data_IF_410982604246
#
_entry.id   IF_410982604246
#
_cell.length_a   1.000
_cell.length_b   1.000
_cell.length_c   1.000
_cell.angle_alpha   90.00
_cell.angle_beta   90.00
_cell.angle_gamma   90.00
#
_symmetry.space_group_name_H-M   'P 1'
#
loop_
_entity.id
_entity.type
_entity.pdbx_description
1 polymer ?
#
# COMPACT_ATOMS: atom_id res chain seq x y z
N UNK A 1 6.40 14.43 -7.02
CA UNK A 1 4.75 13.75 -6.76
C UNK A 1 4.97 12.51 -8.05
N UNK A 2 3.94 11.38 -7.84
CA UNK A 2 4.58 10.59 -8.86
C UNK A 2 2.91 9.53 -8.89
N UNK A 3 2.37 9.40 -10.14
CA UNK A 3 1.25 8.69 -10.27
C UNK A 3 1.74 7.32 -10.93
N UNK A 4 1.33 6.46 -10.49
CA UNK A 4 1.32 4.63 -11.57
C UNK A 4 0.41 4.50 -11.74
N UNK A 5 -0.12 4.09 -13.19
CA UNK A 5 -0.79 3.51 -14.14
C UNK A 5 -0.23 1.85 -13.65
N UNK A 6 -1.27 1.33 -13.85
CA UNK A 6 -1.34 -0.40 -13.64
C UNK A 6 -2.51 -0.50 -14.79
N UNK A 7 -1.80 -1.77 -15.74
CA UNK A 7 -2.62 -1.88 -16.87
C UNK A 7 -2.72 -3.70 -16.73
N UNK A 8 -3.92 -4.37 -16.70
CA UNK A 8 -3.26 -5.60 -16.55
C UNK A 8 -4.29 -6.35 -18.00
N UNK A 9 -3.14 -7.08 -18.54
CA UNK A 9 -3.18 -7.99 -19.82
C UNK A 9 -3.12 -8.88 -20.00
N UNK A 10 -3.80 -9.82 -19.31
CA UNK A 10 -3.42 -11.41 -18.98
C UNK A 10 -3.00 -12.05 -20.29
N UNK A 11 -2.03 -13.05 -19.88
CA UNK A 11 -1.63 -13.86 -21.12
C UNK A 11 -0.89 -13.39 -22.09
N UNK A 12 -0.34 -12.08 -22.15
CA UNK A 12 0.16 -11.39 -23.10
C UNK A 12 2.14 -11.54 -23.13
N UNK A 13 2.62 -11.66 -23.24
CA UNK A 13 3.91 -11.60 -23.41
C UNK A 13 4.43 -10.02 -23.68
N UNK A 14 5.28 -9.88 -22.99
CA UNK A 14 6.13 -8.44 -22.63
C UNK A 14 6.15 -7.46 -23.86
N UNK A 15 6.99 -7.98 -24.81
CA UNK A 15 6.64 -7.44 -25.95
C UNK A 15 5.23 -6.81 -26.51
N UNK A 16 4.41 -7.44 -26.36
CA UNK A 16 2.89 -7.69 -26.99
C UNK A 16 2.39 -6.57 -25.90
N UNK A 17 2.81 -6.36 -25.00
CA UNK A 17 2.20 -5.69 -23.57
C UNK A 17 2.71 -4.02 -23.72
N UNK A 18 3.99 -4.34 -24.27
CA UNK A 18 4.66 -2.83 -24.85
C UNK A 18 3.83 -2.48 -25.98
N UNK A 19 3.91 -2.80 -26.98
CA UNK A 19 3.78 -2.24 -28.15
C UNK A 19 1.84 -1.60 -28.10
N UNK A 20 1.15 -2.65 -27.45
CA UNK A 20 -0.04 -2.45 -27.39
C UNK A 20 -0.84 -1.84 -26.02
N UNK A 21 -0.16 -2.06 -25.27
CA UNK A 21 -0.34 -0.91 -24.09
C UNK A 21 0.71 -0.04 -23.71
N UNK A 22 1.68 -0.40 -22.88
CA UNK A 22 2.63 0.77 -22.47
C UNK A 22 3.24 1.80 -23.25
N UNK A 23 3.77 1.54 -24.15
CA UNK A 23 4.08 2.49 -25.40
C UNK A 23 2.84 3.78 -25.48
N UNK A 24 1.81 3.14 -25.82
CA UNK A 24 0.57 4.00 -26.23
C UNK A 24 0.22 4.97 -24.97
N UNK A 25 0.35 4.27 -23.84
CA UNK A 25 -0.10 5.13 -22.88
C UNK A 25 0.90 5.80 -21.79
N UNK A 26 2.08 5.48 -22.30
CA UNK A 26 4.00 6.16 -21.95
C UNK A 26 3.91 7.50 -22.79
N UNK A 27 3.43 7.25 -23.79
CA UNK A 27 3.46 8.33 -24.83
C UNK A 27 2.28 9.79 -24.57
N UNK A 28 1.24 9.10 -24.63
CA UNK A 28 -0.04 9.86 -24.15
C UNK A 28 0.45 10.72 -22.66
N UNK A 29 1.01 9.88 -21.72
CA UNK A 29 0.95 10.51 -20.89
C UNK A 29 2.02 11.38 -20.80
N UNK A 30 2.90 11.96 -21.78
CA UNK A 30 4.06 12.57 -21.76
C UNK A 30 3.36 14.23 -22.03
N UNK A 31 2.33 14.34 -22.55
CA UNK A 31 1.13 14.96 -22.86
C UNK A 31 0.70 15.74 -21.44
N UNK A 32 0.51 15.13 -20.25
CA UNK A 32 -0.19 15.55 -19.57
C UNK A 32 0.41 16.76 -18.82
N UNK A 33 -0.22 18.03 -18.55
CA UNK A 33 0.43 18.90 -17.92
C UNK A 33 1.34 18.85 -16.62
N UNK A 34 2.14 19.11 -16.82
CA UNK A 34 3.30 19.31 -15.39
C UNK A 34 3.97 18.01 -15.32
N UNK A 35 3.96 17.13 -16.27
CA UNK A 35 4.63 16.05 -16.43
C UNK A 35 6.01 16.40 -16.71
N UNK A 36 7.09 15.66 -15.51
CA UNK A 36 8.35 15.86 -16.01
C UNK A 36 8.92 14.89 -16.64
N UNK A 37 8.72 13.66 -16.01
CA UNK A 37 9.22 12.22 -17.08
C UNK A 37 7.93 10.93 -17.05
N UNK A 38 8.20 10.45 -18.35
CA UNK A 38 7.19 9.16 -17.80
C UNK A 38 8.03 8.34 -18.20
N UNK A 39 7.85 7.05 -17.19
CA UNK A 39 8.46 5.59 -17.14
C UNK A 39 7.56 4.24 -17.92
N UNK A 40 8.01 3.93 -18.79
CA UNK A 40 7.06 2.08 -18.52
C UNK A 40 8.02 1.06 -18.55
N UNK A 41 7.41 0.13 -18.10
CA UNK A 41 7.74 -1.06 -17.70
C UNK A 41 6.45 -2.30 -18.07
N UNK A 42 6.82 -2.96 -18.99
CA UNK A 42 6.30 -4.10 -19.39
C UNK A 42 6.80 -5.54 -18.97
N UNK A 43 5.61 -5.78 -18.28
CA UNK A 43 5.69 -7.57 -18.10
C UNK A 43 4.67 -8.54 -18.60
N UNK A 44 5.21 -9.72 -18.50
CA UNK A 44 4.35 -10.88 -19.39
C UNK A 44 2.97 -10.32 -18.20
N UNK A 45 1.70 -9.79 -18.86
CA UNK A 45 0.44 -9.26 -18.68
C UNK A 45 0.44 -8.56 -17.41
N UNK A 46 1.48 -8.13 -17.73
CA UNK A 46 1.29 -6.48 -16.71
C UNK A 46 1.87 -5.11 -17.32
N UNK A 47 1.63 -4.18 -17.07
CA UNK A 47 2.05 -2.99 -17.53
C UNK A 47 2.54 -1.60 -16.76
N UNK A 48 3.21 -1.55 -16.17
CA UNK A 48 3.37 -0.27 -15.34
C UNK A 48 3.97 1.47 -15.82
N UNK A 49 3.29 2.16 -16.17
CA UNK A 49 3.43 3.71 -16.53
C UNK A 49 3.31 4.35 -15.43
N UNK A 50 4.44 5.43 -15.12
CA UNK A 50 5.11 5.79 -14.03
C UNK A 50 5.25 7.45 -14.54
N UNK A 51 4.12 8.42 -13.98
CA UNK A 51 3.92 10.15 -14.37
C UNK A 51 4.48 10.74 -13.33
N UNK A 52 5.71 11.11 -13.39
CA UNK A 52 6.34 11.87 -12.51
C UNK A 52 6.31 13.66 -12.95
N UNK A 53 5.75 14.58 -12.08
CA UNK A 53 5.40 15.64 -11.56
C UNK A 53 6.73 16.72 -11.32
N UNK A 54 6.87 17.73 -11.83
CA UNK A 54 7.65 18.78 -11.09
C UNK A 54 6.93 18.71 -9.86
N UNK A 55 7.98 19.26 -8.63
CA UNK A 55 8.06 19.95 -7.62
C UNK A 55 7.16 20.62 -6.93
N UNK A 56 6.14 20.06 -5.85
CA UNK A 56 5.31 20.89 -5.60
C UNK A 56 4.25 21.01 -6.16
N UNK A 57 4.13 19.58 -7.25
CA UNK A 57 2.76 19.61 -7.44
C UNK A 57 1.69 19.00 -6.96
N UNK A 58 0.83 19.29 -6.13
CA UNK A 58 -0.78 18.32 -5.79
C UNK A 58 -0.98 17.41 -6.33
N UNK A 59 -0.68 16.15 -5.49
CA UNK A 59 -1.08 14.70 -5.84
C UNK A 59 -2.30 14.24 -6.46
N UNK A 60 -3.56 15.04 -5.59
CA UNK A 60 -4.54 15.29 -6.42
C UNK A 60 -5.38 15.52 -7.57
N UNK A 61 -4.65 16.52 -7.72
CA UNK A 61 -4.59 17.65 -9.30
C UNK A 61 -3.58 16.40 -10.48
N UNK A 62 -2.58 16.08 -10.30
CA UNK A 62 -2.00 15.41 -10.80
C UNK A 62 -2.72 13.89 -11.16
N UNK A 63 -2.69 13.51 -10.10
CA UNK A 63 -4.08 12.09 -10.24
C UNK A 63 -5.25 12.20 -11.51
N UNK A 64 -5.83 13.34 -11.07
CA UNK A 64 -7.21 14.37 -12.15
C UNK A 64 -6.90 14.06 -13.34
N UNK A 65 -5.06 14.65 -13.45
CA UNK A 65 -4.70 14.95 -15.48
C UNK A 65 -4.59 13.53 -15.52
N UNK A 66 -3.53 12.53 -14.86
CA UNK A 66 -3.74 11.44 -15.40
C UNK A 66 -4.87 10.03 -15.57
N UNK A 67 -6.07 10.47 -14.89
CA UNK A 67 -7.17 9.86 -14.91
C UNK A 67 -7.68 10.53 -16.21
N UNK A 68 -7.75 11.92 -16.66
CA UNK A 68 -8.35 12.11 -17.93
C UNK A 68 -7.58 11.70 -19.30
N UNK A 69 -6.40 11.84 -19.20
CA UNK A 69 -5.66 11.46 -20.01
C UNK A 69 -5.66 9.84 -20.18
N UNK A 70 -5.90 9.00 -19.14
CA UNK A 70 -6.25 7.83 -19.24
C UNK A 70 -7.63 6.58 -20.30
N UNK A 71 -8.21 8.33 -20.01
CA UNK A 71 -9.86 7.82 -20.27
C UNK A 71 -9.51 8.01 -21.77
N UNK A 72 -9.01 9.20 -21.95
CA UNK A 72 -8.96 9.72 -23.64
C UNK A 72 -8.81 8.58 -24.23
N UNK A 73 -7.44 8.15 -23.69
CA UNK A 73 -6.90 6.18 -24.15
C UNK A 73 -7.16 5.39 -24.51
N UNK A 74 -8.24 5.13 -23.65
CA UNK A 74 -8.51 3.90 -23.18
C UNK A 74 -9.50 3.31 -24.49
N UNK A 75 -10.07 3.50 -25.23
CA UNK A 75 -10.77 3.48 -26.78
C UNK A 75 -9.54 2.49 -27.32
N UNK A 76 -8.42 3.08 -27.29
CA UNK A 76 -7.09 2.98 -28.36
C UNK A 76 -6.45 1.45 -27.85
N UNK A 77 -6.80 1.51 -26.50
CA UNK A 77 -5.98 0.15 -25.79
C UNK A 77 -7.16 -1.54 -26.57
N UNK A 78 -6.50 -2.68 -25.99
CA UNK A 78 -6.79 -3.78 -26.27
C UNK A 78 -8.07 -3.85 -25.20
N UNK A 79 -9.59 -4.54 -26.03
CA UNK A 79 -10.24 -4.51 -25.10
C UNK A 79 -10.11 -5.49 -24.03
N UNK A 80 -9.44 -6.08 -23.94
CA UNK A 80 -9.14 -7.00 -22.76
C UNK A 80 -7.90 -6.46 -21.67
N UNK A 81 -7.48 -5.42 -22.08
CA UNK A 81 -6.80 -5.03 -20.99
C UNK A 81 -7.29 -3.66 -19.52
N UNK A 82 -6.88 -4.02 -19.05
CA UNK A 82 -7.27 -3.03 -17.42
C UNK A 82 -6.76 -2.55 -16.72
N UNK A 83 -7.03 -0.87 -16.96
CA UNK A 83 -6.09 -0.12 -16.33
C UNK A 83 -6.82 0.96 -15.34
N UNK A 84 -6.15 1.43 -14.07
CA UNK A 84 -6.64 1.65 -13.04
C UNK A 84 -4.56 2.34 -12.51
N UNK A 85 -5.48 3.33 -11.40
CA UNK A 85 -4.29 4.09 -10.60
C UNK A 85 -3.60 3.29 -10.08
N UNK A 86 -2.56 3.52 -9.42
CA UNK A 86 -1.97 2.66 -8.25
C UNK A 86 -2.80 3.79 -7.02
N UNK A 87 -2.03 3.17 -5.67
CA UNK A 87 -2.77 4.03 -4.86
C UNK A 87 -2.12 5.50 -4.58
N UNK A 88 -2.77 6.18 -3.82
CA UNK A 88 -2.68 8.06 -3.77
C UNK A 88 -1.10 7.85 -2.35
N UNK A 89 -0.24 7.34 -2.85
CA UNK A 89 0.85 6.70 -1.48
C UNK A 89 1.94 7.19 -2.44
N UNK A 90 3.45 7.63 -1.45
CA UNK A 90 4.78 7.71 -2.14
C UNK A 90 5.45 6.73 -2.07
N UNK A 91 6.42 6.31 -2.79
CA UNK A 91 7.54 5.02 -2.60
C UNK A 91 7.91 5.14 -0.98
N UNK A 92 7.68 5.77 -0.17
CA UNK A 92 7.79 5.61 0.85
C UNK A 92 7.04 5.36 2.39
N UNK A 93 5.79 5.11 1.48
CA UNK A 93 4.48 4.33 2.40
C UNK A 93 4.35 3.62 2.69
N UNK A 94 4.94 2.79 2.97
CA UNK A 94 5.24 1.37 3.78
C UNK A 94 5.42 1.53 5.04
N UNK A 95 4.45 1.06 5.91
CA UNK A 95 4.88 1.92 7.39
C UNK A 95 4.60 0.73 7.93
N UNK A 96 3.89 -0.57 7.86
CA UNK A 96 3.62 -1.91 8.33
C UNK A 96 3.87 -3.04 7.52
N UNK A 97 4.66 -3.78 8.12
CA UNK A 97 4.20 -5.24 7.38
C UNK A 97 4.46 -6.05 8.19
N UNK A 98 3.73 -7.42 7.95
CA UNK A 98 3.39 -8.33 8.57
C UNK A 98 2.80 -9.92 8.11
N UNK A 99 3.40 -10.85 8.43
CA UNK A 99 3.23 -12.40 8.08
C UNK A 99 2.28 -13.17 8.62
N UNK A 100 1.45 -13.85 7.94
CA UNK A 100 0.38 -14.95 8.19
C UNK A 100 1.02 -16.34 8.67
N UNK A 101 1.62 -16.35 9.55
CA UNK A 101 2.00 -17.96 9.87
C UNK A 101 1.39 -18.83 10.69
N UNK A 102 0.94 -20.01 10.01
CA UNK A 102 0.32 -21.29 10.60
C UNK A 102 0.83 -22.26 11.36
N UNK A 103 0.94 -22.35 12.79
CA UNK A 103 1.56 -22.80 13.87
C UNK A 103 1.51 -24.21 13.52
N UNK A 104 0.03 -24.45 13.07
CA UNK A 104 -0.32 -25.86 13.24
C UNK A 104 -0.26 -26.82 12.15
N UNK A 105 0.23 -26.59 11.06
CA UNK A 105 -0.07 -27.11 9.56
C UNK A 105 -1.21 -26.94 8.73
N UNK A 106 -1.97 -26.95 9.75
CA UNK A 106 -3.80 -27.22 9.38
C UNK A 106 -4.11 -26.26 8.04
N UNK A 107 -3.61 -25.24 7.51
CA UNK A 107 -3.84 -24.49 6.47
C UNK A 107 -2.59 -23.83 5.72
N UNK A 108 -2.83 -24.07 4.02
CA UNK A 108 -2.19 -24.09 3.31
C UNK A 108 -2.31 -22.78 2.82
N UNK A 109 -0.96 -22.51 1.66
CA UNK A 109 -0.42 -20.63 1.35
C UNK A 109 -1.84 -20.27 1.05
N UNK A 110 -2.53 -21.25 0.48
CA UNK A 110 -4.23 -20.30 -0.44
C UNK A 110 -5.70 -20.30 0.28
N UNK A 111 -5.40 -21.28 1.34
CA UNK A 111 -6.25 -20.50 2.52
C UNK A 111 -5.35 -19.56 3.28
N UNK A 112 -4.40 -19.42 3.62
CA UNK A 112 -3.94 -17.89 4.03
C UNK A 112 -3.98 -17.24 3.12
N UNK A 113 -3.82 -17.43 1.74
CA UNK A 113 -4.02 -15.86 1.35
C UNK A 113 -5.57 -15.40 0.77
N UNK A 114 -6.40 -16.20 0.92
CA UNK A 114 -7.77 -16.24 1.03
C UNK A 114 -8.12 -15.02 2.29
N UNK A 115 -7.29 -15.82 3.54
CA UNK A 115 -7.53 -15.01 4.67
C UNK A 115 -7.35 -13.64 4.40
N UNK A 116 -6.08 -13.32 4.07
CA UNK A 116 -5.16 -12.02 4.32
C UNK A 116 -6.39 -11.27 2.91
N UNK A 117 -6.76 -11.81 1.97
CA UNK A 117 -6.77 -10.85 0.35
C UNK A 117 -8.78 -10.48 0.54
N UNK A 118 -9.58 -11.71 1.47
CA UNK A 118 -10.66 -11.11 1.69
C UNK A 118 -10.73 -10.95 3.02
N UNK A 119 -10.17 -11.27 4.29
CA UNK A 119 -10.82 -10.57 5.08
C UNK A 119 -9.57 -9.63 5.69
N UNK A 120 -8.44 -9.75 6.03
CA UNK A 120 -7.50 -8.36 6.81
C UNK A 120 -7.16 -7.23 6.45
N UNK A 121 -6.67 -7.72 4.83
CA UNK A 121 -6.92 -6.20 3.42
C UNK A 121 -7.90 -5.64 3.55
N UNK A 122 -9.26 -5.98 3.84
CA UNK A 122 -10.35 -5.29 3.60
C UNK A 122 -10.15 -4.10 5.03
N UNK A 123 -10.59 -5.00 5.75
CA UNK A 123 -10.13 -4.64 7.49
C UNK A 123 -9.36 -3.37 8.10
N UNK A 124 -8.19 -3.63 7.55
CA UNK A 124 -7.04 -3.11 7.21
C UNK A 124 -7.56 -1.38 6.44
N UNK A 125 -7.74 -1.77 5.14
CA UNK A 125 -8.33 -0.45 4.12
C UNK A 125 -9.31 -0.03 4.88
N UNK A 126 -10.16 -0.37 5.68
CA UNK A 126 -11.13 0.69 6.48
C UNK A 126 -10.75 1.87 7.31
N UNK A 127 -9.32 1.30 7.77
CA UNK A 127 -8.50 2.63 8.53
C UNK A 127 -8.34 3.95 8.26
N UNK A 128 -8.76 5.02 8.75
CA UNK A 128 -8.17 6.44 8.05
C UNK A 128 -6.52 6.40 7.80
N UNK A 129 -6.73 6.93 6.48
CA UNK A 129 -5.05 7.74 6.01
C UNK A 129 -4.29 5.86 5.87
N UNK A 130 -5.32 4.78 5.38
CA UNK A 130 -4.26 4.24 5.04
C UNK A 130 -4.75 4.17 3.27
N UNK A 131 -3.64 4.54 2.59
CA UNK A 131 -3.81 3.89 1.05
C UNK A 131 -4.47 2.87 0.47
N UNK A 132 -3.33 1.65 0.62
CA UNK A 132 -3.85 0.59 0.57
C UNK A 132 -3.25 -0.44 1.19
N UNK A 133 -3.53 -1.93 0.98
CA UNK A 133 -3.32 -3.06 1.67
C UNK A 133 -2.78 -3.85 1.01
N UNK A 134 -1.61 -4.00 0.45
CA UNK A 134 -0.85 -5.33 -0.30
C UNK A 134 -0.85 -6.40 0.61
N UNK A 135 -0.84 -7.29 -0.64
CA UNK A 135 -0.27 -8.68 -0.03
C UNK A 135 0.73 -9.08 -0.79
N UNK A 136 1.72 -9.96 -0.43
CA UNK A 136 2.81 -10.18 -1.13
C UNK A 136 2.41 -12.04 -0.56
N UNK A 137 2.92 -12.56 -1.29
CA UNK A 137 3.33 -14.35 -1.34
C UNK A 137 2.18 -14.88 -1.31
N UNK A 138 2.29 -16.62 -1.26
CA UNK A 138 1.06 -17.36 -0.81
C UNK A 138 0.48 -17.41 -2.53
N UNK A 139 -0.80 -17.91 -2.45
CA UNK A 139 -1.30 -18.84 -3.32
C UNK A 139 -2.55 -18.54 -3.96
N UNK A 140 -2.67 -17.58 -4.96
CA UNK A 140 -4.51 -17.49 -5.38
C UNK A 140 -4.62 -18.74 -5.91
N UNK A 141 -5.48 -19.25 -5.48
CA UNK A 141 -6.13 -20.21 -6.27
C UNK A 141 -7.56 -20.11 -6.94
N UNK A 142 -7.50 -20.63 -8.29
CA UNK A 142 -8.03 -20.45 -8.99
C UNK A 142 -8.70 -21.55 -9.76
N UNK A 143 -9.79 -22.24 -10.61
CA UNK A 143 -9.90 -23.06 -11.23
C UNK A 143 -9.22 -23.00 -12.57
N UNK A 144 -8.77 -24.54 -12.76
CA UNK A 144 -8.00 -24.38 -13.80
C UNK A 144 -8.61 -25.75 -14.65
N UNK A 145 -9.30 -25.09 -16.22
CA UNK A 145 -9.49 -26.04 -17.28
C UNK A 145 -8.69 -26.29 -17.80
N UNK A 146 -8.03 -27.86 -17.46
CA UNK A 146 -6.62 -28.52 -18.59
C UNK A 146 -7.47 -28.62 -19.83
N UNK A 147 -7.24 -28.66 -20.85
CA UNK A 147 -7.71 -28.89 -22.18
C UNK A 147 -6.74 -30.17 -22.20
N UNK A 148 -7.18 -31.45 -23.14
CA UNK A 148 -6.59 -32.48 -23.97
C UNK A 148 -6.91 -32.13 -25.33
N UNK A 149 -5.64 -31.82 -25.69
CA UNK A 149 -5.87 -31.66 -27.36
C UNK A 149 -6.23 -32.87 -28.09
N UNK A 150 -5.84 -34.04 -27.94
CA UNK A 150 -6.61 -35.02 -28.87
C UNK A 150 -7.96 -35.30 -28.30
N UNK A 151 -8.50 -35.50 -27.44
CA UNK A 151 -9.89 -35.15 -27.20
C UNK A 151 -10.37 -34.13 -28.00
N UNK A 152 -10.19 -32.48 -27.73
CA UNK A 152 -10.85 -31.85 -28.39
C UNK A 152 -10.52 -31.77 -30.42
N UNK A 153 -9.51 -32.69 -30.93
CA UNK A 153 -9.83 -32.89 -31.82
C UNK A 153 -10.41 -33.89 -32.36
N UNK A 154 -10.74 -34.92 -31.56
CA UNK A 154 -11.58 -36.05 -31.69
C UNK A 154 -12.81 -36.12 -31.88
N UNK A 155 -13.53 -34.41 -30.82
CA UNK A 155 -14.57 -34.12 -31.27
C UNK A 155 -14.64 -33.03 -31.93
N UNK A 156 -14.12 -32.67 -32.64
CA UNK A 156 -13.72 -31.10 -33.44
C UNK A 156 -14.45 -30.03 -32.85
N UNK A 157 -13.59 -29.98 -31.58
CA UNK A 157 -14.15 -29.12 -30.56
C UNK A 157 -12.61 -28.34 -30.74
N UNK A 158 -12.98 -26.65 -30.77
CA UNK A 158 -11.92 -25.77 -30.36
C UNK A 158 -11.79 -25.02 -29.09
N UNK A 159 -10.39 -24.60 -28.68
CA UNK A 159 -10.04 -23.67 -27.55
C UNK A 159 -11.34 -22.50 -27.55
N UNK A 160 -11.64 -21.77 -28.77
CA UNK A 160 -12.48 -20.49 -28.35
C UNK A 160 -14.14 -21.49 -28.53
N UNK A 161 -14.29 -22.50 -28.58
CA UNK A 161 -15.68 -23.36 -28.37
C UNK A 161 -15.69 -23.61 -27.08
N UNK A 162 -14.88 -24.15 -26.52
CA UNK A 162 -14.87 -23.89 -24.68
C UNK A 162 -14.79 -22.77 -24.18
N UNK A 163 -13.83 -22.06 -24.42
CA UNK A 163 -13.96 -20.71 -23.81
C UNK A 163 -15.58 -19.98 -23.41
N UNK A 164 -16.19 -19.74 -24.88
CA UNK A 164 -17.44 -19.74 -25.01
C UNK A 164 -18.82 -20.44 -24.41
N UNK A 165 -18.26 -21.44 -23.71
CA UNK A 165 -19.48 -22.37 -23.33
C UNK A 165 -19.34 -21.94 -22.01
N UNK A 166 -18.02 -22.11 -21.19
CA UNK A 166 -17.32 -21.78 -20.08
C UNK A 166 -18.53 -20.22 -19.33
N UNK A 167 -17.93 -18.91 -20.78
CA UNK A 167 -18.87 -17.98 -20.55
C UNK A 167 -20.16 -18.16 -20.69
N UNK A 168 -20.68 -18.43 -21.31
CA UNK A 168 -22.30 -18.74 -21.77
C UNK A 168 -22.67 -19.61 -20.27
N UNK A 169 -22.15 -20.35 -19.44
CA UNK A 169 -22.69 -21.10 -18.41
C UNK A 169 -22.12 -20.14 -17.27
N UNK A 170 -21.78 -19.40 -16.90
CA UNK A 170 -20.96 -18.45 -15.83
C UNK A 170 -22.01 -17.43 -15.85
N UNK A 171 -23.43 -17.17 -16.30
CA UNK A 171 -24.12 -16.12 -16.14
C UNK A 171 -25.11 -16.37 -15.34
N UNK A 172 -25.75 -14.80 -14.51
CA UNK A 172 -27.02 -15.27 -14.44
C UNK A 172 -27.67 -14.02 -15.07
N UNK A 173 -29.09 -14.00 -15.21
CA UNK A 173 -30.30 -13.46 -15.58
C UNK A 173 -31.58 -12.76 -15.21
N UNK A 174 -31.48 -11.56 -15.13
CA UNK A 174 -32.97 -11.47 -14.94
C UNK A 174 -33.79 -11.76 -16.06
N UNK A 175 -35.11 -12.65 -15.28
CA UNK A 175 -36.57 -12.31 -16.00
C UNK A 175 -37.62 -11.39 -15.75
N UNK A 176 -38.46 -11.71 -15.88
CA UNK A 176 -39.58 -10.80 -15.91
C UNK A 176 -40.29 -11.10 -14.27
N UNK A 177 -41.13 -10.38 -13.99
CA UNK A 177 -42.23 -10.63 -12.96
C UNK A 177 -43.35 -11.83 -13.28
N UNK A 178 -43.71 -12.84 -12.63
CA UNK A 178 -44.64 -13.52 -12.51
C UNK A 178 -45.75 -13.20 -11.71
N UNK A 179 -46.64 -12.42 -11.65
CA UNK A 179 -48.33 -11.99 -11.12
C UNK A 179 -49.02 -13.32 -11.14
N UNK A 180 -49.25 -13.79 -9.79
CA UNK A 180 -49.77 -15.07 -8.62
C UNK A 180 -50.91 -14.69 -8.29
N UNK A 181 -52.13 -14.03 -8.02
CA UNK A 181 -53.25 -13.75 -7.33
C UNK A 181 -52.46 -12.52 -7.00
N UNK A 182 -52.61 -12.26 -5.57
CA UNK A 182 -52.12 -10.75 -4.79
C UNK A 182 -50.24 -11.09 -4.90
N UNK A 183 -49.65 -11.61 -5.26
CA UNK A 183 -47.80 -11.98 -4.94
C UNK A 183 -47.25 -11.59 -6.20
N UNK A 184 -46.11 -11.33 -6.45
CA UNK A 184 -45.46 -10.64 -7.64
C UNK A 184 -44.05 -11.66 -6.96
N UNK A 185 -44.19 -12.73 -8.02
CA UNK A 185 -42.63 -13.68 -8.23
C UNK A 185 -42.14 -13.33 -9.31
N UNK A 186 -40.40 -12.98 -8.59
CA UNK A 186 -39.30 -12.39 -9.39
C UNK A 186 -38.65 -14.19 -10.37
N UNK A 187 -38.82 -13.98 -11.41
CA UNK A 187 -38.22 -14.96 -12.34
C UNK A 187 -36.55 -14.65 -12.43
N UNK A 188 -35.87 -15.51 -11.84
CA UNK A 188 -34.10 -15.50 -12.36
C UNK A 188 -34.04 -16.61 -12.62
N UNK A 189 -32.97 -16.73 -13.30
CA UNK A 189 -32.05 -17.66 -14.41
C UNK A 189 -30.51 -17.46 -13.55
N UNK A 190 -30.15 -18.35 -12.95
CA UNK A 190 -29.06 -18.71 -12.09
C UNK A 190 -28.08 -19.98 -12.69
N UNK A 191 -27.32 -18.86 -12.94
CA UNK A 191 -26.30 -20.11 -13.72
C UNK A 191 -24.71 -20.03 -13.43
N UNK A 192 -24.37 -19.34 -12.23
CA UNK A 192 -23.23 -19.21 -11.54
C UNK A 192 -22.44 -20.36 -11.21
N UNK A 193 -21.35 -20.58 -12.00
CA UNK A 193 -20.29 -22.10 -11.61
C UNK A 193 -20.00 -22.23 -10.08
N UNK A 194 -20.29 -23.20 -9.64
CA UNK A 194 -19.77 -23.20 -7.94
C UNK A 194 -19.32 -23.79 -6.99
N UNK A 195 -18.98 -25.21 -8.12
CA UNK A 195 -18.30 -26.07 -7.87
C UNK A 195 -17.24 -26.55 -9.16
N UNK A 196 -16.72 -27.79 -9.21
CA UNK A 196 -16.34 -28.49 -10.17
C UNK A 196 -16.56 -29.71 -10.79
N UNK A 197 -17.86 -29.68 -10.30
CA UNK A 197 -18.86 -30.74 -10.86
C UNK A 197 -19.74 -29.72 -12.03
N UNK A 198 -19.74 -28.41 -11.40
CA UNK A 198 -20.97 -27.49 -12.77
C UNK A 198 -19.75 -27.18 -13.48
N UNK A 199 -18.48 -27.06 -13.88
CA UNK A 199 -17.39 -27.13 -14.74
C UNK A 199 -17.80 -28.07 -15.30
N UNK A 200 -17.50 -29.75 -15.07
CA UNK A 200 -17.64 -31.01 -15.66
C UNK A 200 -18.70 -30.89 -16.35
N UNK A 201 -20.02 -30.74 -16.07
CA UNK A 201 -21.70 -30.65 -16.56
C UNK A 201 -21.99 -29.98 -18.07
N UNK A 202 -20.92 -28.99 -18.16
CA UNK A 202 -21.03 -27.55 -19.20
C UNK A 202 -21.12 -28.30 -20.18
N UNK A 203 -22.14 -28.57 -21.11
CA UNK A 203 -22.36 -29.04 -22.43
C UNK A 203 -21.77 -28.30 -23.56
N UNK A 204 -20.66 -28.76 -24.44
CA UNK A 204 -19.80 -28.24 -25.68
C UNK A 204 -19.92 -28.18 -26.88
N UNK A 205 -20.78 -29.63 -27.21
CA UNK A 205 -21.42 -29.73 -28.39
C UNK A 205 -22.59 -31.30 -28.36
N UNK A 206 -23.17 -31.09 -29.70
CA UNK A 206 -24.15 -32.30 -29.56
C UNK A 206 -23.11 -33.36 -30.65
N UNK A 207 -22.96 -34.33 -29.90
CA UNK A 207 -22.38 -35.75 -31.22
C UNK A 207 -23.66 -36.88 -31.15
N UNK A 208 -23.73 -36.83 -32.34
CA UNK A 208 -25.15 -38.15 -32.53
C UNK A 208 -26.02 -37.99 -31.43
N UNK A 209 -26.38 -36.87 -31.03
CA UNK A 209 -27.34 -36.44 -30.36
C UNK A 209 -26.80 -37.11 -28.66
N UNK A 210 -26.05 -36.56 -28.61
CA UNK A 210 -25.37 -37.13 -27.31
C UNK A 210 -24.60 -36.05 -27.21
N UNK A 211 -24.90 -35.24 -26.10
CA UNK A 211 -23.80 -34.03 -25.61
C UNK A 211 -22.54 -34.09 -25.12
N UNK A 212 -21.57 -33.63 -25.81
CA UNK A 212 -20.53 -33.92 -25.26
C UNK A 212 -19.63 -32.61 -23.96
N UNK A 213 -19.43 -32.63 -23.13
CA UNK A 213 -19.52 -32.37 -21.64
C UNK A 213 -17.88 -31.64 -21.16
N UNK A 214 -17.91 -30.68 -20.71
CA UNK A 214 -16.59 -29.99 -20.41
C UNK A 214 -15.76 -31.06 -20.17
N UNK A 215 -15.98 -32.02 -19.19
CA UNK A 215 -15.21 -32.57 -18.30
C UNK A 215 -15.01 -34.35 -19.58
N UNK A 216 -15.31 -34.33 -20.98
CA UNK A 216 -15.00 -35.35 -21.60
C UNK A 216 -13.56 -35.10 -22.30
N UNK A 217 -13.44 -33.64 -22.26
CA UNK A 217 -12.69 -33.23 -22.82
C UNK A 217 -11.42 -32.23 -22.43
N UNK A 218 -11.70 -32.54 -20.99
CA UNK A 218 -10.54 -31.40 -19.88
C UNK A 218 -10.85 -32.20 -18.48
N UNK A 219 -9.90 -31.90 -17.67
CA UNK A 219 -9.39 -32.26 -16.46
C UNK A 219 -9.54 -30.66 -15.68
N UNK A 220 -10.82 -31.14 -14.74
CA UNK A 220 -10.62 -29.93 -14.00
C UNK A 220 -10.73 -30.17 -12.67
N UNK A 221 -9.70 -29.05 -11.96
CA UNK A 221 -9.22 -28.92 -10.48
C UNK A 221 -9.31 -27.37 -10.29
N UNK A 222 -8.66 -27.46 -8.93
CA UNK A 222 -8.44 -26.34 -7.98
C UNK A 222 -6.37 -26.47 -8.36
N UNK A 223 -6.12 -24.97 -8.42
CA UNK A 223 -5.12 -25.12 -8.73
C UNK A 223 -4.14 -23.46 -8.54
N UNK A 224 -3.40 -23.42 -8.23
CA UNK A 224 -2.45 -22.28 -7.86
C UNK A 224 -2.41 -21.22 -9.44
N UNK A 225 -2.62 -19.77 -9.13
CA UNK A 225 -2.11 -19.34 -10.36
C UNK A 225 -0.62 -18.70 -10.09
N UNK A 226 -0.47 -18.48 -11.80
CA UNK A 226 0.44 -18.61 -11.93
C UNK A 226 1.69 -17.53 -10.93
N UNK A 227 2.61 -17.92 -10.66
CA UNK A 227 3.33 -17.58 -9.58
C UNK A 227 4.56 -16.53 -9.90
N UNK A 228 4.43 -15.21 -9.03
CA UNK A 228 5.50 -14.11 -9.83
C UNK A 228 6.30 -14.14 -9.20
N UNK A 229 6.57 -14.29 -7.50
CA UNK A 229 7.05 -14.42 -6.45
C UNK A 229 6.74 -15.23 -5.14
N UNK A 230 7.79 -15.04 -4.35
CA UNK A 230 7.79 -16.19 -3.05
C UNK A 230 8.06 -15.02 -1.84
N UNK A 231 7.17 -15.04 -1.14
CA UNK A 231 7.84 -14.54 0.29
C UNK A 231 7.98 -15.58 1.31
N UNK A 232 9.57 -15.15 2.52
CA UNK A 232 9.63 -16.44 2.72
C UNK A 232 9.71 -15.92 4.30
N UNK A 233 9.42 -16.43 5.63
CA UNK A 233 9.96 -16.00 7.13
C UNK A 233 11.30 -16.57 7.26
N UNK A 234 11.82 -15.41 7.57
CA UNK A 234 13.60 -16.32 8.47
C UNK A 234 13.60 -17.56 8.14
N UNK A 235 13.55 -18.05 7.03
CA UNK A 235 14.28 -19.19 6.14
C UNK A 235 13.35 -20.72 6.84
N UNK A 236 12.24 -20.19 7.36
CA UNK A 236 11.22 -21.19 7.78
C UNK A 236 10.33 -21.48 6.53
N UNK A 237 10.46 -21.29 5.59
CA UNK A 237 9.37 -21.50 4.39
C UNK A 237 8.50 -20.67 4.13
N UNK A 238 7.62 -20.67 2.95
CA UNK A 238 6.85 -20.15 2.42
C UNK A 238 5.64 -19.30 3.15
N UNK A 239 5.36 -18.12 2.94
CA UNK A 239 4.48 -17.04 4.13
C UNK A 239 3.74 -16.57 3.27
N UNK A 240 2.32 -15.65 3.53
CA UNK A 240 1.38 -14.98 3.58
C UNK A 240 2.13 -13.63 4.24
N UNK A 241 2.34 -12.02 3.40
CA UNK A 241 2.09 -10.99 4.09
C UNK A 241 1.34 -9.89 3.76
N UNK A 242 1.32 -9.34 4.35
CA UNK A 242 0.57 -8.15 3.82
C UNK A 242 1.44 -6.44 4.53
N UNK A 243 1.30 -5.48 3.38
CA UNK A 243 1.88 -4.48 3.58
C UNK A 243 1.13 -3.59 3.84
N UNK A 244 1.04 -2.29 4.55
CA UNK A 244 0.37 -1.54 4.87
C UNK A 244 0.30 0.17 4.55
N UNK A 245 0.23 0.54 3.50
CA UNK A 245 0.55 1.50 2.58
C UNK A 245 -0.06 2.80 3.08
N UNK A 246 0.15 3.82 3.88
CA UNK A 246 0.40 5.09 4.22
C UNK A 246 -0.25 5.92 3.05
N UNK A 247 -1.35 6.58 2.73
CA UNK A 247 -1.29 7.53 2.13
C UNK A 247 -0.65 9.16 2.39
N UNK A 248 -0.06 9.87 1.12
CA UNK A 248 0.75 10.77 0.75
C UNK A 248 0.12 12.05 2.04
N UNK A 249 1.05 12.69 2.51
CA UNK A 249 0.95 13.56 3.47
C UNK A 249 0.43 13.61 5.12
N UNK A 250 0.32 12.24 5.50
CA UNK A 250 -0.51 11.85 6.29
C UNK A 250 0.61 11.42 7.65
N UNK A 251 -0.30 10.91 8.64
CA UNK A 251 0.80 11.15 10.20
C UNK A 251 0.36 9.76 10.21
N UNK A 252 2.13 8.77 10.03
CA UNK A 252 2.38 7.60 10.11
C UNK A 252 2.32 6.91 11.86
N UNK A 253 2.29 7.71 12.71
CA UNK A 253 2.16 7.63 13.65
C UNK A 253 1.13 6.84 14.34
N UNK A 254 -0.22 8.30 14.09
CA UNK A 254 -1.50 7.88 14.15
C UNK A 254 -1.91 6.40 13.75
N UNK A 255 -1.79 7.02 12.36
CA UNK A 255 -2.29 5.74 11.35
C UNK A 255 -1.48 3.70 12.01
N UNK A 256 0.13 4.08 12.19
CA UNK A 256 0.52 3.00 12.89
C UNK A 256 -0.41 2.44 14.33
N UNK A 257 -0.71 3.54 15.11
CA UNK A 257 -1.73 3.17 16.60
C UNK A 257 -2.93 3.02 15.89
N UNK A 258 -3.51 2.90 15.17
CA UNK A 258 -5.05 2.62 14.52
C UNK A 258 -4.82 1.05 14.06
N UNK A 259 -3.58 0.95 13.01
CA UNK A 259 -3.37 -0.12 12.67
C UNK A 259 -3.00 -1.27 14.01
N UNK A 260 -2.17 -0.92 14.80
CA UNK A 260 -1.96 -1.74 16.08
C UNK A 260 -3.24 -2.15 16.23
N UNK A 261 -4.13 -1.46 16.90
CA UNK A 261 -5.38 -1.82 17.67
C UNK A 261 -6.74 -2.03 16.99
N UNK A 262 -6.41 -2.06 15.98
CA UNK A 262 -7.09 -3.39 14.83
C UNK A 262 -6.82 -4.66 14.39
N UNK A 263 -5.48 -4.34 14.66
CA UNK A 263 -5.03 -6.39 13.99
C UNK A 263 -4.93 -6.70 15.78
N UNK A 264 -5.06 -6.06 17.20
CA UNK A 264 -5.32 -6.59 17.81
C UNK A 264 -6.50 -7.19 18.22
N UNK A 265 -7.65 -6.26 17.60
CA UNK A 265 -9.60 -6.83 17.34
C UNK A 265 -9.61 -8.04 16.70
N UNK A 266 -8.62 -7.53 15.67
CA UNK A 266 -9.20 -9.31 14.03
C UNK A 266 -8.40 -10.05 14.67
N UNK A 267 -7.46 -10.48 15.90
CA UNK A 267 -6.77 -12.03 16.61
C UNK A 267 -7.24 -12.66 16.73
N UNK A 268 -8.79 -12.60 17.63
CA UNK A 268 -9.77 -13.24 17.65
C UNK A 268 -10.83 -13.29 16.74
N UNK A 269 -10.51 -13.09 15.38
CA UNK A 269 -11.22 -13.59 14.57
C UNK A 269 -10.44 -14.72 13.40
N UNK A 270 -9.43 -14.79 13.82
CA UNK A 270 -8.20 -15.87 12.88
C UNK A 270 -8.46 -17.32 13.50
N UNK A 271 -8.34 -18.42 12.27
CA UNK A 271 -9.01 -19.55 12.66
C UNK A 271 -7.01 -19.76 13.47
N UNK A 272 -7.90 -20.84 14.33
CA UNK A 272 -6.94 -21.26 15.50
C UNK A 272 -5.15 -21.66 14.59
N UNK A 273 -4.59 -21.64 15.72
CA UNK A 273 -3.12 -21.34 15.02
C UNK A 273 -2.26 -20.33 13.86
N UNK A 274 -3.20 -19.45 13.52
CA UNK A 274 -2.70 -18.65 12.49
C UNK A 274 -2.88 -17.45 13.41
N UNK A 275 -1.39 -16.83 13.10
CA UNK A 275 -0.54 -15.77 13.98
C UNK A 275 -0.18 -14.97 12.54
N UNK A 276 -0.21 -13.75 13.54
CA UNK A 276 0.18 -12.24 12.69
C UNK A 276 1.75 -12.25 13.34
N UNK A 277 2.57 -12.23 12.40
CA UNK A 277 3.76 -11.99 13.03
C UNK A 277 3.99 -10.72 12.35
N UNK A 278 4.30 -9.75 12.93
CA UNK A 278 4.87 -8.23 12.70
C UNK A 278 6.36 -8.48 12.38
N UNK A 279 6.57 -8.22 11.03
CA UNK A 279 7.93 -8.05 10.28
C UNK A 279 8.32 -6.72 9.98
N UNK A 280 7.94 -6.08 9.70
CA UNK A 280 8.42 -4.47 9.87
C UNK A 280 7.48 -3.36 10.33
N UNK A 281 7.82 -2.63 10.98
CA UNK A 281 6.74 -1.71 12.22
C UNK A 281 7.76 -0.47 12.26
N UNK A 282 7.25 0.36 11.41
CA UNK A 282 8.09 2.01 11.27
C UNK A 282 7.66 2.91 12.30
N UNK A 283 6.73 2.54 13.57
CA UNK A 283 6.68 2.80 15.23
C UNK A 283 7.92 3.06 15.52
N UNK A 284 8.29 2.07 15.85
CA UNK A 284 9.71 1.87 16.26
C UNK A 284 11.22 2.60 15.90
N UNK A 285 11.22 2.98 14.81
CA UNK A 285 12.07 3.85 13.73
C UNK A 285 11.59 5.36 14.68
N UNK A 286 10.20 5.58 14.85
CA UNK A 286 9.85 6.86 14.92
C UNK A 286 10.32 7.05 16.40
N UNK A 287 10.00 5.77 17.18
CA UNK A 287 9.82 6.01 18.51
C UNK A 287 11.69 6.41 19.24
N UNK A 288 12.41 5.68 18.78
CA UNK A 288 14.13 5.34 18.64
C UNK A 288 14.23 6.94 18.27
N UNK A 289 13.99 7.38 16.97
CA UNK A 289 14.94 8.65 16.84
C UNK A 289 14.06 9.63 17.53
N UNK A 290 12.97 9.89 18.38
CA UNK A 290 12.52 11.03 19.17
C UNK A 290 12.90 10.13 20.54
N UNK A 291 13.17 9.03 21.22
CA UNK A 291 13.80 9.02 22.35
C UNK A 291 15.33 9.60 22.43
N UNK A 292 15.90 9.32 21.35
CA UNK A 292 17.44 9.54 20.93
C UNK A 292 17.41 11.04 20.95
N UNK A 293 16.62 11.99 20.11
CA UNK A 293 16.52 13.74 20.14
C UNK A 293 16.04 13.76 21.73
N UNK A 294 15.21 13.37 22.60
CA UNK A 294 14.69 13.63 23.68
C UNK A 294 16.29 13.48 24.79
N UNK A 295 17.10 12.10 24.78
CA UNK A 295 18.31 11.86 25.44
C UNK A 295 19.26 12.91 25.04
N UNK A 296 19.24 13.33 24.10
CA UNK A 296 20.72 14.12 23.68
C UNK A 296 19.93 15.82 24.09
N UNK A 297 18.50 16.29 23.79
CA UNK A 297 18.40 17.55 24.55
C UNK A 297 18.51 17.04 25.96
N UNK A 298 18.17 16.53 26.85
CA UNK A 298 18.49 16.63 28.18
C UNK A 298 20.26 16.15 28.42
N UNK A 299 20.51 15.55 28.23
CA UNK A 299 22.20 15.60 28.01
C UNK A 299 22.53 17.05 27.72
N UNK A 300 22.61 17.65 26.27
CA UNK A 300 22.97 18.88 26.30
C UNK A 300 22.39 19.69 27.42
N UNK A 301 21.14 19.56 28.43
CA UNK A 301 20.48 20.42 29.07
C UNK A 301 21.10 20.65 30.08
N UNK A 302 21.70 19.59 30.73
CA UNK A 302 22.51 19.02 32.08
C UNK A 302 23.46 19.52 32.04
N UNK A 303 24.41 19.40 30.53
CA UNK A 303 25.93 19.86 30.56
C UNK A 303 26.22 21.52 30.26
N UNK A 304 24.76 22.32 29.68
CA UNK A 304 24.60 23.90 29.93
C UNK A 304 24.69 24.08 31.07
N UNK A 305 23.65 23.55 32.10
CA UNK A 305 23.16 23.69 33.02
C UNK A 305 24.51 23.98 34.30
N UNK A 306 25.15 22.75 34.48
CA UNK A 306 26.41 22.53 34.72
C UNK A 306 27.49 23.47 34.14
N UNK A 307 27.66 24.06 33.35
CA UNK A 307 28.94 25.02 32.76
C UNK A 307 28.39 26.30 33.41
N UNK A 308 26.97 26.21 33.19
CA UNK A 308 26.82 28.22 33.20
C UNK A 308 26.81 28.56 34.77
N UNK A 309 26.97 27.32 35.64
CA UNK A 309 26.56 27.27 37.03
C UNK A 309 27.45 27.11 37.69
N UNK A 310 28.97 26.78 37.00
CA UNK A 310 30.55 26.81 37.34
C UNK A 310 30.66 28.07 36.82
N UNK A 311 30.73 28.39 35.36
CA UNK A 311 31.14 29.94 35.49
C UNK A 311 30.56 31.09 35.98
N UNK A 312 29.37 31.22 35.68
CA UNK A 312 28.49 32.51 36.20
C UNK A 312 28.53 32.34 37.69
N UNK A 313 28.87 31.91 38.38
CA UNK A 313 28.64 31.87 40.25
C UNK A 313 27.40 32.75 40.04
N UNK A 314 26.46 33.10 39.26
CA UNK A 314 25.65 33.95 40.10
C UNK A 314 23.90 33.10 39.58
N UNK A 315 22.96 32.15 40.37
CA UNK A 315 22.12 31.26 40.12
C UNK A 315 20.78 32.16 39.01
N UNK A 316 21.11 33.53 39.09
CA UNK A 316 20.11 34.33 38.22
C UNK A 316 19.94 34.41 36.95
N UNK A 317 21.35 34.68 36.83
CA UNK A 317 21.91 34.75 35.03
C UNK A 317 21.59 33.18 34.35
N UNK A 318 22.53 32.55 35.27
CA UNK A 318 22.27 31.08 34.81
C UNK A 318 21.19 30.59 34.46
N UNK A 319 19.77 31.11 35.42
CA UNK A 319 18.66 30.45 35.04
C UNK A 319 18.49 31.15 33.59
N UNK A 320 18.48 31.96 33.41
CA UNK A 320 18.29 33.02 31.90
C UNK A 320 18.34 31.89 30.77
N UNK A 321 19.92 31.67 31.02
CA UNK A 321 20.46 30.90 30.14
C UNK A 321 19.67 29.11 29.95
N UNK A 322 19.64 28.49 30.98
CA UNK A 322 18.75 27.68 30.99
C UNK A 322 17.49 27.51 31.12
N UNK A 323 16.92 28.25 30.95
CA UNK A 323 15.14 28.86 30.33
C UNK A 323 15.48 28.78 28.95
N UNK A 324 16.14 29.84 28.40
CA UNK A 324 15.95 29.69 26.68
C UNK A 324 16.56 28.23 26.26
N UNK A 325 16.80 27.74 26.33
CA UNK A 325 16.67 26.58 25.25
C UNK A 325 15.62 25.82 25.50
N UNK A 326 15.03 25.60 26.41
CA UNK A 326 13.46 24.41 26.08
C UNK A 326 12.42 25.93 25.35
N UNK A 327 12.72 26.86 25.68
CA UNK A 327 12.28 27.78 25.09
C UNK A 327 12.26 28.26 23.52
N UNK A 328 13.49 28.60 23.56
CA UNK A 328 13.79 28.07 21.68
C UNK A 328 13.36 27.33 20.84
N UNK A 329 13.61 25.59 21.94
CA UNK A 329 12.79 24.43 21.11
C UNK A 329 11.12 24.46 20.64
N UNK A 330 10.62 24.86 21.97
CA UNK A 330 9.01 25.10 22.04
C UNK A 330 8.32 26.11 20.73
N UNK A 331 9.80 27.18 20.72
CA UNK A 331 9.00 27.79 19.89
C UNK A 331 9.51 27.91 18.08
N UNK A 332 10.65 27.25 17.76
CA UNK A 332 10.34 26.00 17.18
C UNK A 332 9.20 25.46 16.29
N UNK A 333 9.21 24.11 17.31
CA UNK A 333 7.54 22.91 17.27
C UNK A 333 6.55 24.26 16.96
N UNK A 334 6.13 25.42 18.14
CA UNK A 334 4.93 26.19 17.49
C UNK A 334 4.93 26.71 16.11
N UNK A 335 6.56 27.17 15.28
CA UNK A 335 6.23 27.99 14.32
C UNK A 335 5.99 26.83 13.22
N UNK A 336 6.77 25.36 13.18
CA UNK A 336 6.61 24.23 12.36
C UNK A 336 5.10 23.86 12.46
N UNK A 337 4.43 24.25 13.55
CA UNK A 337 3.16 23.57 13.38
C UNK A 337 2.15 24.63 12.78
N UNK A 338 2.47 25.98 12.44
CA UNK A 338 1.80 27.11 12.25
C UNK A 338 1.75 26.82 10.60
N UNK A 339 3.31 26.64 10.47
CA UNK A 339 3.58 26.71 9.04
C UNK A 339 3.04 24.86 8.40
N UNK A 340 2.57 23.84 9.08
CA UNK A 340 2.22 22.46 8.60
C UNK A 340 3.09 21.60 8.57
N UNK A 341 4.70 22.37 9.07
CA UNK A 341 5.96 21.41 8.59
C UNK A 341 5.81 20.05 9.48
N UNK A 342 6.25 18.72 9.58
CA UNK A 342 5.66 17.65 10.21
C UNK A 342 7.08 17.92 11.19
N UNK A 343 7.44 17.23 11.67
CA UNK A 343 8.05 16.58 13.24
C UNK A 343 8.92 15.42 12.26
N UNK A 344 9.74 15.66 11.37
CA UNK A 344 9.92 14.36 10.83
C UNK A 344 11.97 14.54 11.06
N UNK A 345 12.31 13.05 11.27
CA UNK A 345 13.95 12.92 11.28
C UNK A 345 15.32 14.08 11.30
N UNK A 346 14.63 14.38 9.87
CA UNK A 346 14.95 15.79 9.41
C UNK A 346 15.33 17.08 9.82
N UNK A 347 14.18 17.12 10.44
CA UNK A 347 13.57 18.38 11.33
C UNK A 347 14.05 18.33 12.62
N UNK A 348 13.71 17.16 12.90
CA UNK A 348 13.93 17.17 14.43
C UNK A 348 15.66 17.36 14.56
N UNK A 349 16.19 16.63 13.75
CA UNK A 349 17.81 16.43 13.39
C UNK A 349 18.43 18.35 13.54
N UNK A 350 17.92 19.07 12.67
CA UNK A 350 17.82 20.63 12.23
C UNK A 350 17.91 21.08 13.95
N UNK A 351 16.72 20.57 14.36
CA UNK A 351 16.46 21.08 15.71
C UNK A 351 17.47 20.83 17.01
N UNK A 352 18.08 20.17 16.81
CA UNK A 352 19.75 19.33 17.74
C UNK A 352 20.80 20.76 16.97
N UNK A 353 20.86 20.20 16.26
CA UNK A 353 21.90 21.45 15.69
C UNK A 353 21.54 22.75 16.00
N UNK A 354 20.42 22.84 16.05
CA UNK A 354 20.53 24.65 16.11
C UNK A 354 20.36 24.90 17.63
N UNK A 355 20.24 23.72 18.62
CA UNK A 355 20.38 23.89 20.41
C UNK A 355 21.36 24.18 20.53
N UNK A 356 22.88 23.74 19.75
CA UNK A 356 24.16 24.40 20.06
C UNK A 356 24.18 25.63 19.78
N UNK A 357 23.99 25.76 18.55
CA UNK A 357 24.50 27.39 18.94
C UNK A 357 23.15 28.32 19.63
N UNK A 358 21.97 27.95 19.72
CA UNK A 358 21.53 28.90 20.70
C UNK A 358 22.18 29.10 21.74
N UNK A 359 23.02 28.02 22.39
CA UNK A 359 23.72 27.58 23.59
C UNK A 359 24.48 28.69 23.65
N UNK A 360 25.34 28.62 22.21
CA UNK A 360 26.81 29.64 22.37
C UNK A 360 26.76 31.39 22.47
N UNK A 361 25.23 31.44 21.79
CA UNK A 361 24.46 33.17 21.72
C UNK A 361 23.73 33.31 23.19
N UNK A 362 23.37 32.69 23.79
CA UNK A 362 23.06 32.82 25.07
C UNK A 362 23.98 32.95 25.97
N UNK A 363 24.96 32.23 26.14
CA UNK A 363 25.94 32.22 26.76
C UNK A 363 27.17 33.45 26.81
N UNK A 364 27.30 34.00 25.59
CA UNK A 364 27.60 35.41 25.23
C UNK A 364 27.22 36.58 25.81
N UNK A 365 25.14 36.47 25.20
CA UNK A 365 24.73 37.69 25.83
C UNK A 365 24.29 37.89 27.04
N UNK A 366 24.76 36.74 28.28
CA UNK A 366 24.26 36.96 29.21
C UNK A 366 25.82 37.55 29.76
N UNK A 367 26.90 37.01 29.41
CA UNK A 367 28.44 37.09 29.96
C UNK A 367 28.48 38.54 29.86
N UNK A 368 28.39 39.03 28.04
CA UNK A 368 28.28 40.48 28.32
C UNK A 368 27.42 41.49 28.52
N UNK A 369 26.08 41.10 29.16
CA UNK A 369 25.20 41.84 29.85
C UNK A 369 25.70 42.03 31.48
N UNK A 370 26.02 40.80 31.65
CA UNK A 370 26.79 40.77 33.51
C UNK A 370 27.93 41.35 33.54
N UNK A 371 28.82 41.31 32.64
CA UNK A 371 30.07 42.39 32.56
C UNK A 371 29.81 43.97 32.45
N UNK A 372 28.63 44.32 31.67
CA UNK A 372 28.08 45.61 31.76
C UNK A 372 27.20 46.37 33.24
N UNK A 373 26.64 45.30 33.72
CA UNK A 373 26.29 45.10 34.99
C UNK A 373 27.07 45.59 36.08
N UNK A 374 28.36 44.82 36.06
CA UNK A 374 29.25 44.80 36.65
C UNK A 374 29.94 46.08 36.60
N UNK A 375 30.36 46.43 35.63
CA UNK A 375 31.08 47.80 35.21
C UNK A 375 30.30 49.30 35.73
N UNK A 376 29.17 49.00 35.33
CA UNK A 376 28.17 50.18 36.10
C UNK A 376 27.98 50.19 37.58
N UNK A 377 28.29 48.70 38.21
CA UNK A 377 28.07 48.60 39.90
C UNK A 377 29.20 49.72 40.10
N UNK A 378 30.57 49.75 39.33
CA UNK A 378 31.77 50.13 39.78
C UNK A 378 32.06 51.20 39.72
N UNK A 379 31.09 51.96 38.65
CA UNK A 379 31.55 53.27 38.59
C UNK A 379 30.12 54.17 39.36
N UNK A 380 29.77 53.54 40.18
CA UNK A 380 28.58 54.20 41.14
C UNK A 380 28.89 53.56 42.45
#
# INVERSE_FOLDING_TARGET
VQVIIRTSYPGQAPQIVENQVTYPLATTMLSVPGAKTVRGFSFFGDSFVYVLFEDGTDLYWARSRVLEYLNQIQARLPAAARSSLGPDATGVGWIYEYALVDRTGQHDLAQLRALQDWFLKFELKTLPNVAEVATVGGMVKQYQVVLDPVKLAGFGITQADVKDAIGKANQESGGSVLTLGEAELMVRASGYLKSLVDFRTIPLKLANGVPVLLGDVATIQLGPEMRRGIAELDGQGETVGGVVILRSGKNARETLAAVHAKLEQLKASLPKGVEIVTTYDRSKLIDRAVENLSHKLIEEFIVVALVCAAFLWHLRSSLVAIVSLPLGVLIAFIVMRHQGINANIMSLGGIAIAVGAMVDAAVVMIENAHKKVEAWQHAH
#
